data_IF_616018579606
#
_entry.id   IF_616018579606
#
_cell.length_a   1.000
_cell.length_b   1.000
_cell.length_c   1.000
_cell.angle_alpha   90.00
_cell.angle_beta   90.00
_cell.angle_gamma   90.00
#
_symmetry.space_group_name_H-M   'P 1'
#
loop_
_entity.id
_entity.type
_entity.pdbx_description
1 polymer ?
#
# COMPACT_ATOMS: atom_id res chain seq x y z
N UNK A 1 3.47 -13.21 28.36
CA UNK A 1 3.13 -12.06 28.22
C UNK A 1 2.94 -11.39 29.61
N UNK A 2 2.71 -12.30 30.53
CA UNK A 2 3.24 -11.87 31.94
C UNK A 2 4.63 -11.40 32.65
N UNK A 3 5.68 -12.26 31.45
CA UNK A 3 6.87 -11.36 31.84
C UNK A 3 7.34 -10.04 31.46
N UNK A 4 6.98 -9.79 29.84
CA UNK A 4 7.34 -8.83 29.41
C UNK A 4 6.41 -7.17 30.17
N UNK A 5 5.12 -7.53 30.94
CA UNK A 5 4.63 -6.96 31.46
C UNK A 5 5.04 -6.37 33.23
N UNK A 6 6.10 -7.17 33.64
CA UNK A 6 6.61 -7.32 34.63
C UNK A 6 8.15 -6.73 34.49
N UNK A 7 8.55 -7.07 33.41
CA UNK A 7 10.26 -5.81 33.00
C UNK A 7 9.57 -4.31 32.64
N UNK A 8 8.24 -4.02 31.74
CA UNK A 8 7.76 -2.65 31.93
C UNK A 8 7.59 -1.66 33.29
N UNK A 9 7.39 -2.47 34.30
CA UNK A 9 7.10 -1.96 35.71
C UNK A 9 8.28 -2.03 36.32
N UNK A 10 9.30 -2.92 36.32
CA UNK A 10 10.44 -2.77 36.70
C UNK A 10 11.56 -1.51 36.20
N UNK A 11 11.28 -1.01 35.13
CA UNK A 11 11.73 -0.04 34.12
C UNK A 11 11.04 1.35 34.69
N UNK A 12 9.70 1.24 34.88
CA UNK A 12 9.13 1.79 35.11
C UNK A 12 9.74 2.41 37.20
N UNK A 13 9.73 1.66 37.57
CA UNK A 13 10.33 1.33 38.99
C UNK A 13 11.90 2.00 38.87
N UNK A 14 12.84 1.92 37.91
CA UNK A 14 13.95 2.16 38.45
C UNK A 14 14.16 2.90 37.57
N UNK A 15 13.16 4.39 36.94
CA UNK A 15 13.16 5.78 36.45
C UNK A 15 13.37 5.77 35.27
N UNK A 16 13.44 4.53 34.40
CA UNK A 16 14.44 4.39 32.98
C UNK A 16 13.49 4.82 31.71
N UNK A 17 11.95 5.01 32.14
CA UNK A 17 10.77 5.47 31.69
C UNK A 17 10.08 6.18 31.75
N UNK A 18 9.07 7.05 31.64
CA UNK A 18 7.99 7.72 31.99
C UNK A 18 6.77 7.13 32.04
N UNK A 19 5.98 7.48 33.04
CA UNK A 19 4.66 6.86 33.05
C UNK A 19 4.08 7.15 31.90
N UNK A 20 3.84 7.91 31.09
CA UNK A 20 3.13 7.60 29.86
C UNK A 20 3.77 6.70 28.82
N UNK A 21 5.32 6.53 28.90
CA UNK A 21 5.84 5.24 27.89
C UNK A 21 5.24 4.03 28.55
N UNK A 22 4.94 3.84 30.08
CA UNK A 22 4.93 2.75 30.24
C UNK A 22 3.38 2.24 29.81
N UNK A 23 2.50 3.42 30.16
CA UNK A 23 0.99 3.23 29.82
C UNK A 23 1.23 2.67 28.43
N UNK A 24 1.74 3.34 27.35
CA UNK A 24 1.46 3.16 26.11
C UNK A 24 2.25 1.41 25.07
N UNK A 25 3.24 1.10 26.31
CA UNK A 25 3.94 0.23 26.35
C UNK A 25 3.26 -1.08 26.98
N UNK A 26 2.50 -1.00 27.93
CA UNK A 26 1.34 -1.57 28.34
C UNK A 26 0.08 -2.18 27.55
N UNK A 27 -0.13 -1.06 26.86
CA UNK A 27 -1.38 -1.07 25.78
C UNK A 27 -1.36 -1.65 24.97
N UNK A 28 0.34 -1.76 24.55
CA UNK A 28 0.74 -2.61 23.23
C UNK A 28 1.18 -4.24 23.66
N UNK A 29 0.84 -4.55 24.80
CA UNK A 29 0.67 -5.69 25.51
C UNK A 29 -0.47 -6.60 25.59
N UNK A 30 -1.47 -5.51 25.48
CA UNK A 30 -2.83 -5.82 26.19
C UNK A 30 -3.65 -6.01 24.83
N UNK A 31 -2.97 -5.20 23.57
CA UNK A 31 -3.88 -5.16 22.27
C UNK A 31 -3.16 -7.15 21.87
N UNK A 32 -3.85 -7.48 21.58
CA UNK A 32 -3.22 -9.19 21.02
C UNK A 32 -3.08 -8.83 19.61
N UNK A 33 -2.20 -8.33 19.15
CA UNK A 33 -1.48 -8.57 17.77
C UNK A 33 -2.35 -8.35 16.35
N UNK A 34 -2.66 -7.23 16.67
CA UNK A 34 -3.45 -6.40 15.22
C UNK A 34 -2.68 -5.96 14.72
N UNK A 35 -1.24 -5.63 15.31
CA UNK A 35 -0.22 -4.83 14.34
C UNK A 35 0.89 -5.59 14.65
N UNK A 36 0.76 -6.65 12.95
CA UNK A 36 1.89 -7.25 12.38
C UNK A 36 1.55 -7.95 11.09
N UNK A 37 0.59 -6.69 10.09
CA UNK A 37 0.33 -6.60 9.11
C UNK A 37 0.01 -5.28 8.57
N UNK A 38 1.29 -4.54 8.33
CA UNK A 38 0.06 -3.44 6.52
C UNK A 38 -0.25 -4.43 6.10
N UNK A 39 -1.31 -4.90 6.13
CA UNK A 39 -2.17 -5.49 4.78
C UNK A 39 -3.24 -6.76 5.18
N UNK A 40 -4.40 -5.69 5.47
CA UNK A 40 -5.76 -5.69 5.44
C UNK A 40 -6.67 -5.19 5.68
N UNK A 41 -6.92 -4.42 4.54
CA UNK A 41 -8.10 -4.71 3.64
C UNK A 41 -8.73 -5.36 4.48
N UNK A 42 -9.94 -4.37 5.60
CA UNK A 42 -11.32 -5.13 5.62
C UNK A 42 -11.57 -4.27 6.36
N UNK A 43 -12.12 -3.18 6.33
CA UNK A 43 -13.39 -1.82 7.44
C UNK A 43 -13.89 -1.02 6.60
N UNK A 44 -14.60 -1.19 6.47
CA UNK A 44 -16.05 -0.43 5.93
C UNK A 44 -15.37 1.21 6.83
N UNK A 45 -14.58 1.90 6.14
CA UNK A 45 -14.42 3.16 6.91
C UNK A 45 -13.27 4.04 6.73
N UNK A 46 -13.35 4.93 5.29
CA UNK A 46 -12.44 6.07 4.15
C UNK A 46 -11.28 4.99 3.89
N UNK A 47 -11.85 3.82 2.49
CA UNK A 47 -10.60 3.20 1.97
C UNK A 47 -9.39 4.40 1.70
N UNK A 48 -8.58 3.99 1.71
CA UNK A 48 -7.24 4.88 1.58
C UNK A 48 -7.07 4.62 0.26
N UNK A 49 -6.58 5.83 -0.29
CA UNK A 49 -7.03 5.88 -1.50
C UNK A 49 -5.59 4.87 -2.40
N UNK A 50 -6.03 3.90 -3.21
CA UNK A 50 -5.44 3.06 -3.83
C UNK A 50 -3.53 3.62 -3.77
N UNK A 51 -2.67 2.69 -3.43
CA UNK A 51 -1.39 3.06 -3.71
C UNK A 51 -0.58 2.54 -5.36
N UNK A 52 -0.60 1.87 -5.43
CA UNK A 52 -0.51 1.03 -6.61
C UNK A 52 -1.80 0.72 -7.79
N UNK A 53 -1.57 0.81 -9.28
CA UNK A 53 -2.54 -0.06 -10.27
C UNK A 53 -1.52 -1.28 -10.11
N UNK A 54 -2.14 -2.51 -10.68
CA UNK A 54 -1.52 -3.66 -11.14
C UNK A 54 -2.23 -4.09 -12.44
N UNK A 55 -0.80 -4.50 -13.41
CA UNK A 55 -1.20 -4.34 -14.78
C UNK A 55 -0.62 -6.39 -15.29
N UNK A 56 -1.90 -7.03 -15.54
CA UNK A 56 -1.37 -7.82 -16.10
C UNK A 56 -2.36 -8.40 -17.15
N UNK A 57 -1.43 -8.70 -17.90
CA UNK A 57 -1.84 -8.79 -19.49
C UNK A 57 -1.51 -10.81 -19.81
N UNK A 58 -2.21 -10.80 -19.78
CA UNK A 58 -2.20 -12.64 -20.97
C UNK A 58 -2.69 -12.57 -21.70
N UNK A 59 -1.83 -12.89 -22.85
CA UNK A 59 -2.13 -13.70 -24.52
C UNK A 59 -2.33 -15.01 -24.22
N UNK A 60 -3.79 -15.43 -24.68
CA UNK A 60 -3.77 -16.47 -25.33
C UNK A 60 -3.75 -17.05 -26.77
N UNK A 61 -2.24 -18.05 -26.41
CA UNK A 61 -1.95 -18.24 -27.98
C UNK A 61 -0.41 -18.92 -27.96
N UNK A 62 -0.07 -19.70 -28.47
CA UNK A 62 1.40 -20.35 -28.90
C UNK A 62 2.29 -19.55 -28.94
N UNK A 63 2.26 -17.83 -28.92
CA UNK A 63 3.25 -17.00 -29.14
C UNK A 63 3.20 -16.55 -28.31
N UNK A 64 3.66 -17.20 -27.08
CA UNK A 64 3.33 -16.72 -25.18
C UNK A 64 4.83 -15.71 -25.10
N UNK A 65 4.98 -14.84 -26.16
CA UNK A 65 6.53 -13.65 -25.82
C UNK A 65 5.88 -12.58 -24.92
N UNK A 66 4.80 -12.18 -24.64
CA UNK A 66 4.31 -11.30 -23.99
C UNK A 66 2.89 -11.11 -22.80
N UNK A 67 3.83 -11.49 -21.68
CA UNK A 67 3.53 -11.34 -20.70
C UNK A 67 3.69 -10.52 -19.63
N UNK A 68 2.72 -9.71 -19.20
CA UNK A 68 3.13 -8.51 -18.02
C UNK A 68 2.67 -8.71 -16.69
N UNK A 69 3.40 -8.23 -15.70
CA UNK A 69 2.56 -8.74 -14.86
C UNK A 69 3.58 -7.42 -13.78
N UNK A 70 3.06 -6.06 -13.67
CA UNK A 70 3.31 -5.07 -13.19
C UNK A 70 2.77 -4.22 -12.10
N UNK A 71 3.60 -3.40 -11.06
CA UNK A 71 2.81 -2.97 -10.21
C UNK A 71 3.18 -1.49 -10.39
N UNK A 72 2.46 -0.48 -11.07
CA UNK A 72 2.30 1.08 -11.28
C UNK A 72 2.48 1.79 -9.91
N UNK A 73 2.72 2.44 -9.15
CA UNK A 73 2.52 3.53 -7.81
C UNK A 73 1.47 4.36 -8.23
N UNK A 74 0.37 4.42 -8.25
CA UNK A 74 -0.66 5.63 -8.17
C UNK A 74 0.12 7.22 -8.35
N UNK A 75 0.74 7.51 -7.25
CA UNK A 75 1.61 8.83 -7.55
C UNK A 75 2.25 8.71 -9.15
N UNK A 76 2.62 7.89 -9.33
CA UNK A 76 3.12 8.51 -10.76
C UNK A 76 2.58 7.85 -12.12
N UNK A 77 1.08 7.30 -11.86
CA UNK A 77 -0.04 7.87 -12.63
C UNK A 77 -0.67 9.43 -12.95
N UNK A 78 -0.70 9.87 -11.23
CA UNK A 78 -1.41 11.34 -11.03
C UNK A 78 -0.32 11.79 -11.60
N UNK A 79 0.66 12.03 -11.26
CA UNK A 79 2.09 12.76 -11.71
C UNK A 79 1.91 12.93 -13.41
N UNK A 80 1.30 12.26 -14.31
CA UNK A 80 1.41 12.44 -15.90
C UNK A 80 3.12 12.63 -16.52
N UNK A 81 3.64 12.85 -15.81
CA UNK A 81 5.36 13.03 -15.64
C UNK A 81 6.32 12.01 -16.47
N UNK A 82 6.12 11.12 -15.84
CA UNK A 82 6.94 9.59 -15.77
C UNK A 82 6.59 8.57 -16.73
N UNK A 83 5.08 7.94 -17.39
CA UNK A 83 4.59 7.07 -17.56
C UNK A 83 4.83 7.30 -19.12
N UNK A 84 4.20 8.89 -19.63
CA UNK A 84 3.80 9.04 -20.78
C UNK A 84 5.27 8.99 -21.55
N UNK A 85 6.54 9.09 -21.03
CA UNK A 85 8.31 8.99 -21.49
C UNK A 85 8.34 7.69 -21.71
N UNK A 86 7.67 6.98 -21.03
CA UNK A 86 8.00 5.00 -21.78
C UNK A 86 7.13 4.50 -22.59
N UNK A 87 6.16 5.30 -23.09
CA UNK A 87 5.15 4.39 -24.05
C UNK A 87 5.47 5.45 -25.14
N UNK A 88 5.43 4.67 -26.43
CA UNK A 88 5.30 5.22 -28.01
C UNK A 88 4.10 6.85 -28.02
N UNK A 89 4.16 7.52 -28.16
CA UNK A 89 3.36 8.79 -28.25
C UNK A 89 1.94 8.66 -29.03
N UNK A 90 2.21 7.17 -30.00
CA UNK A 90 0.75 6.73 -30.72
C UNK A 90 0.19 6.44 -29.50
N UNK A 91 0.74 4.85 -28.74
CA UNK A 91 -0.07 4.35 -27.90
C UNK A 91 -0.53 5.16 -26.88
N UNK A 92 -0.31 6.43 -26.61
CA UNK A 92 -0.79 7.01 -25.21
C UNK A 92 -2.06 7.84 -25.68
N UNK A 93 -2.43 8.35 -27.00
CA UNK A 93 -3.84 9.06 -27.38
C UNK A 93 -4.47 8.07 -27.36
N UNK A 94 -4.23 6.68 -27.79
CA UNK A 94 -5.64 5.73 -27.99
C UNK A 94 -5.83 5.27 -26.20
N UNK A 95 -4.89 4.72 -25.57
CA UNK A 95 -5.20 4.57 -24.03
C UNK A 95 -5.87 5.66 -23.89
N UNK A 96 -5.71 7.09 -23.22
CA UNK A 96 -6.40 8.25 -23.16
C UNK A 96 -7.72 8.29 -23.46
N UNK A 97 -8.01 7.98 -24.60
CA UNK A 97 -9.68 7.81 -24.97
C UNK A 97 -10.17 6.85 -24.52
N UNK A 98 -9.28 5.26 -24.24
CA UNK A 98 -9.61 4.12 -23.64
C UNK A 98 -10.31 4.33 -22.42
N UNK A 99 -9.49 5.06 -21.59
CA UNK A 99 -9.41 5.25 -20.29
C UNK A 99 -11.06 6.05 -19.65
N UNK A 100 -10.77 7.18 -20.75
CA UNK A 100 -12.09 8.28 -20.54
C UNK A 100 -13.08 7.57 -20.66
N UNK A 101 -12.86 6.68 -21.66
CA UNK A 101 -14.41 5.59 -22.12
C UNK A 101 -14.74 5.01 -21.34
N UNK A 102 -13.99 4.62 -20.26
CA UNK A 102 -14.50 3.82 -19.04
C UNK A 102 -14.42 4.36 -17.53
N UNK A 103 -14.67 5.64 -17.99
CA UNK A 103 -14.89 7.33 -16.74
C UNK A 103 -13.69 6.83 -16.14
N UNK A 104 -12.51 6.19 -16.41
CA UNK A 104 -11.39 7.24 -15.68
C UNK A 104 -10.84 8.53 -16.07
N UNK A 105 -10.49 9.09 -15.20
CA UNK A 105 -10.35 10.50 -15.45
C UNK A 105 -8.86 10.44 -15.02
N UNK A 106 -7.96 10.16 -15.73
CA UNK A 106 -6.28 9.67 -15.77
C UNK A 106 -5.75 9.93 -16.97
N UNK A 107 -4.93 10.72 -17.00
CA UNK A 107 -4.02 11.41 -18.22
C UNK A 107 -3.06 9.79 -18.31
N UNK A 108 -2.45 9.62 -19.03
CA UNK A 108 -1.14 8.72 -19.22
C UNK A 108 -0.52 9.51 -20.24
#
# INVERSE_FOLDING_TARGET
MTENRRQILDMLSEGKISVEEAESLLGLLEQPASVATSGSDTGEGRKSPPKYLRVVVEEDGESANERVNVRVPMALIRSGVKLAALIPGDATNRMNEKLREKGIDIDV
#
